data_IF_269983490654
#
_entry.id   IF_269983490654
#
_cell.length_a   1.000
_cell.length_b   1.000
_cell.length_c   1.000
_cell.angle_alpha   90.00
_cell.angle_beta   90.00
_cell.angle_gamma   90.00
#
_symmetry.space_group_name_H-M   'P 1'
#
loop_
_entity.id
_entity.type
_entity.pdbx_description
1 polymer ?
#
# COMPACT_ATOMS: atom_id res chain seq x y z
N UNK A 1 9.04 3.05 -13.41
CA UNK A 1 8.86 2.79 -11.93
C UNK A 1 8.59 1.44 -11.91
N UNK A 2 8.11 0.26 -12.41
CA UNK A 2 8.08 -0.61 -12.79
C UNK A 2 7.77 -0.77 -14.45
N UNK A 3 8.73 -1.41 -15.07
CA UNK A 3 8.27 -1.92 -15.90
C UNK A 3 8.46 -3.04 -16.19
N UNK A 4 7.94 -3.87 -17.15
CA UNK A 4 7.42 -5.72 -17.12
C UNK A 4 7.17 -5.35 -18.10
N UNK A 5 7.55 -4.73 -19.54
CA UNK A 5 7.79 -5.28 -20.61
C UNK A 5 8.99 -6.10 -21.03
N UNK A 6 8.56 -7.30 -21.26
CA UNK A 6 9.74 -8.00 -22.10
C UNK A 6 9.80 -8.82 -20.24
N UNK A 7 9.53 -8.68 -19.61
CA UNK A 7 9.63 -9.77 -18.43
C UNK A 7 9.18 -11.68 -18.54
N UNK A 8 10.53 -12.14 -18.69
CA UNK A 8 10.13 -13.34 -18.42
C UNK A 8 10.20 -14.36 -16.95
N UNK A 9 8.87 -15.27 -16.97
CA UNK A 9 8.93 -16.32 -15.80
C UNK A 9 9.86 -17.78 -16.03
N UNK A 10 10.61 -17.55 -15.22
CA UNK A 10 11.55 -18.18 -15.93
C UNK A 10 11.14 -19.99 -14.98
N UNK A 11 11.03 -19.72 -13.54
CA UNK A 11 10.55 -20.53 -12.51
C UNK A 11 9.16 -20.19 -11.85
N UNK A 12 8.56 -21.58 -11.67
CA UNK A 12 7.32 -21.43 -11.09
C UNK A 12 6.90 -22.70 -10.46
N UNK A 13 6.31 -22.52 -8.75
CA UNK A 13 6.04 -23.33 -8.17
C UNK A 13 5.02 -23.37 -7.43
N UNK A 14 3.53 -24.40 -7.35
CA UNK A 14 2.27 -24.16 -6.45
C UNK A 14 2.72 -25.04 -5.85
N UNK A 15 2.20 -24.31 -4.15
CA UNK A 15 1.53 -25.21 -3.26
C UNK A 15 0.02 -24.55 -2.69
N UNK A 16 -0.72 -25.30 -1.78
CA UNK A 16 -1.51 -25.42 -1.39
C UNK A 16 -0.90 -25.00 0.60
N UNK A 17 -1.10 -24.00 0.95
CA UNK A 17 -1.01 -23.89 2.36
C UNK A 17 -2.10 -23.39 3.15
N UNK A 18 -2.29 -24.22 4.03
CA UNK A 18 -3.39 -24.28 5.00
C UNK A 18 -3.06 -22.93 6.23
N UNK A 19 -4.41 -22.83 7.13
CA UNK A 19 -4.01 -22.23 8.44
C UNK A 19 -3.60 -23.23 9.76
N UNK A 20 -2.66 -22.87 9.88
CA UNK A 20 -2.07 -23.93 11.40
C UNK A 20 -2.84 -24.23 12.49
N UNK A 21 -3.77 -23.30 13.05
CA UNK A 21 -4.16 -22.84 14.27
C UNK A 21 -5.78 -23.64 13.68
N UNK A 22 -6.13 -24.06 12.20
CA UNK A 22 -6.96 -24.92 11.81
C UNK A 22 -6.20 -26.24 11.82
N UNK A 23 -5.39 -26.34 12.18
CA UNK A 23 -4.93 -27.68 11.27
C UNK A 23 -5.17 -28.23 9.92
N UNK A 24 -5.20 -27.52 8.76
CA UNK A 24 -5.81 -27.67 7.55
C UNK A 24 -4.34 -28.15 6.82
N UNK A 25 -3.15 -27.72 7.31
CA UNK A 25 -1.76 -29.01 6.97
C UNK A 25 -1.39 -27.96 5.58
N UNK A 26 -0.36 -28.66 4.39
CA UNK A 26 0.16 -27.67 3.62
C UNK A 26 0.35 -29.20 2.85
N UNK A 27 0.13 -29.02 1.27
CA UNK A 27 0.90 -29.67 0.27
C UNK A 27 1.80 -28.84 -0.80
N UNK A 28 2.24 -29.57 -0.56
CA UNK A 28 3.43 -29.44 -1.62
C UNK A 28 4.04 -29.72 -3.22
N UNK A 29 3.81 -29.06 -4.25
CA UNK A 29 4.48 -29.22 -5.09
C UNK A 29 5.36 -30.60 -5.38
N UNK A 30 5.40 -31.11 -6.30
CA UNK A 30 6.73 -32.82 -6.75
C UNK A 30 8.06 -31.71 -7.38
N UNK A 31 8.04 -30.99 -7.59
CA UNK A 31 8.64 -29.61 -8.90
C UNK A 31 8.59 -28.95 -9.09
N UNK A 32 8.87 -27.96 -10.32
CA UNK A 32 8.92 -27.38 -11.09
C UNK A 32 8.02 -27.28 -12.19
N UNK A 33 6.57 -26.18 -12.10
CA UNK A 33 5.82 -26.50 -13.01
C UNK A 33 5.82 -26.14 -14.57
N UNK A 34 5.71 -27.33 -15.62
CA UNK A 34 6.27 -26.90 -17.00
C UNK A 34 4.78 -25.97 -17.60
N UNK A 35 5.55 -24.55 -18.32
CA UNK A 35 4.60 -23.60 -19.06
C UNK A 35 4.62 -24.07 -20.35
N UNK A 36 4.13 -24.74 -20.88
CA UNK A 36 4.11 -25.04 -22.19
C UNK A 36 3.32 -23.88 -23.27
N UNK A 37 1.97 -23.46 -22.70
CA UNK A 37 1.01 -22.67 -23.12
C UNK A 37 1.32 -21.42 -22.72
N UNK A 38 2.16 -20.70 -23.79
CA UNK A 38 2.56 -18.60 -23.85
C UNK A 38 1.53 -18.13 -23.60
N UNK A 39 -0.05 -18.57 -23.64
CA UNK A 39 -1.50 -17.78 -22.89
C UNK A 39 -1.42 -18.25 -21.71
N UNK A 40 -1.17 -19.13 -21.26
CA UNK A 40 -1.05 -19.72 -19.61
C UNK A 40 -0.07 -18.52 -18.92
N UNK A 41 1.48 -18.35 -19.80
CA UNK A 41 2.50 -17.76 -18.95
C UNK A 41 1.84 -16.37 -19.14
N UNK A 42 1.02 -15.39 -20.28
CA UNK A 42 0.86 -13.78 -20.14
C UNK A 42 -0.17 -14.20 -19.07
N UNK A 43 -1.19 -14.99 -19.30
CA UNK A 43 -2.33 -14.59 -17.69
C UNK A 43 -1.79 -14.65 -16.31
N UNK A 44 -0.45 -15.37 -16.15
CA UNK A 44 0.17 -15.57 -14.82
C UNK A 44 1.03 -14.46 -14.99
N UNK A 45 1.77 -13.73 -15.71
CA UNK A 45 2.62 -12.69 -15.87
C UNK A 45 1.24 -11.45 -15.25
N UNK A 46 0.40 -10.89 -15.84
CA UNK A 46 -0.69 -10.28 -15.92
C UNK A 46 -1.42 -10.50 -14.31
N UNK A 47 -1.37 -11.82 -13.68
CA UNK A 47 -2.31 -12.12 -12.59
C UNK A 47 -1.37 -11.27 -11.18
N UNK A 48 0.28 -11.87 -11.52
CA UNK A 48 1.37 -11.55 -10.68
C UNK A 48 1.56 -10.23 -10.61
N UNK A 49 1.68 -9.32 -12.05
CA UNK A 49 2.58 -8.35 -11.80
C UNK A 49 1.24 -6.91 -12.18
N UNK A 50 0.22 -6.92 -12.45
CA UNK A 50 -1.00 -5.92 -12.77
C UNK A 50 -1.25 -5.22 -11.23
N UNK A 51 -0.86 -5.62 -10.36
CA UNK A 51 -1.24 -4.83 -9.00
C UNK A 51 -0.51 -3.51 -8.63
N UNK A 52 1.01 -4.40 -8.87
CA UNK A 52 2.34 -3.64 -8.25
C UNK A 52 2.14 -2.45 -9.89
N UNK A 53 1.85 -1.51 -8.70
CA UNK A 53 1.71 -0.15 -9.39
C UNK A 53 2.15 1.48 -8.35
N UNK A 54 2.23 1.10 -7.35
CA UNK A 54 2.94 1.86 -6.07
C UNK A 54 4.30 2.19 -6.08
N UNK A 55 4.83 3.05 -5.50
CA UNK A 55 6.37 3.74 -5.10
C UNK A 55 6.49 2.99 -3.55
N UNK A 56 5.53 3.04 -2.81
CA UNK A 56 5.93 2.11 -1.92
C UNK A 56 6.74 1.24 -1.40
N UNK A 57 7.96 1.08 -1.29
CA UNK A 57 9.06 0.06 -1.04
C UNK A 57 9.59 -0.25 0.45
N UNK A 58 9.65 -2.10 1.01
CA UNK A 58 9.82 -2.46 2.16
C UNK A 58 11.06 -2.99 1.85
N UNK A 59 11.88 -3.20 2.96
CA UNK A 59 12.67 -4.45 3.50
C UNK A 59 12.78 -4.84 4.15
N UNK A 60 13.40 -6.46 4.09
CA UNK A 60 13.42 -7.34 5.14
C UNK A 60 14.37 -7.04 6.41
N UNK A 61 13.79 -6.76 7.48
CA UNK A 61 14.47 -6.97 9.08
C UNK A 61 13.94 -8.06 9.15
N UNK A 62 15.22 -7.88 10.95
CA UNK A 62 15.19 -8.76 12.03
C UNK A 62 16.09 -8.33 12.92
N UNK A 63 15.28 -8.41 14.30
CA UNK A 63 15.61 -7.56 15.38
C UNK A 63 17.37 -7.83 15.58
N UNK A 64 17.99 -8.94 15.34
CA UNK A 64 19.23 -9.24 15.36
C UNK A 64 20.10 -8.81 14.48
N UNK A 65 19.73 -9.71 13.04
CA UNK A 65 20.60 -9.24 11.74
C UNK A 65 19.57 -10.20 10.89
N UNK A 66 19.70 -9.37 9.52
CA UNK A 66 19.14 -9.42 8.44
C UNK A 66 18.78 -11.08 7.76
N UNK A 67 20.20 -12.02 8.14
CA UNK A 67 20.17 -13.43 7.83
C UNK A 67 19.64 -13.95 8.59
N UNK A 68 18.87 -13.53 9.53
CA UNK A 68 18.15 -14.24 10.61
C UNK A 68 16.27 -14.36 10.08
N UNK A 69 16.18 -13.19 9.33
CA UNK A 69 15.05 -13.42 8.33
C UNK A 69 14.30 -14.36 7.64
N UNK A 70 13.71 -15.57 7.92
CA UNK A 70 13.64 -16.73 7.23
C UNK A 70 13.42 -16.33 5.30
N UNK A 71 12.58 -15.63 5.04
CA UNK A 71 12.27 -15.14 3.61
C UNK A 71 13.23 -14.83 2.94
N UNK A 72 14.02 -13.50 3.40
CA UNK A 72 15.02 -13.34 3.15
C UNK A 72 16.18 -14.37 2.49
N UNK A 73 16.59 -15.00 3.66
CA UNK A 73 17.52 -16.24 3.70
C UNK A 73 17.29 -16.96 2.50
N UNK A 74 15.94 -17.76 2.56
CA UNK A 74 15.74 -18.59 1.67
C UNK A 74 15.27 -17.81 -0.13
N UNK A 75 15.35 -16.53 -0.66
CA UNK A 75 15.36 -15.44 -1.61
C UNK A 75 16.65 -15.44 -1.69
N UNK A 76 17.46 -15.02 -0.94
CA UNK A 76 19.15 -15.17 -1.24
C UNK A 76 19.39 -16.12 -1.81
N UNK A 77 19.40 -17.37 -1.07
CA UNK A 77 19.97 -18.65 -1.64
C UNK A 77 19.57 -18.98 -3.48
N UNK A 78 18.06 -18.55 -3.80
CA UNK A 78 17.77 -18.60 -5.33
C UNK A 78 18.53 -17.17 -5.72
N UNK A 79 18.27 -16.41 -5.43
CA UNK A 79 19.38 -15.13 -6.48
C UNK A 79 21.15 -16.08 -6.35
N UNK A 80 21.41 -16.27 -5.55
CA UNK A 80 23.16 -16.97 -5.55
C UNK A 80 22.51 -17.81 -6.47
N UNK A 81 22.08 -18.97 -6.32
CA UNK A 81 21.54 -19.86 -6.96
C UNK A 81 20.06 -20.53 -8.26
N UNK A 82 19.85 -20.15 -8.71
CA UNK A 82 18.31 -20.05 -9.07
C UNK A 82 18.05 -22.03 -9.38
N UNK A 83 19.07 -23.22 -9.26
CA UNK A 83 18.88 -24.05 -9.15
C UNK A 83 18.35 -25.13 -8.31
N UNK A 84 18.13 -24.51 -6.68
CA UNK A 84 17.65 -24.86 -5.36
C UNK A 84 16.08 -23.72 -5.58
N UNK A 85 15.25 -22.99 -6.57
CA UNK A 85 14.12 -22.79 -6.47
C UNK A 85 13.65 -23.79 -5.70
N UNK A 86 13.15 -24.90 -6.21
CA UNK A 86 12.64 -25.81 -6.06
C UNK A 86 12.40 -26.09 -4.28
N UNK A 87 13.46 -26.30 -3.65
CA UNK A 87 13.87 -26.77 -2.52
C UNK A 87 13.57 -25.15 -1.81
N UNK A 88 14.04 -24.20 -1.86
CA UNK A 88 13.49 -22.88 -1.39
C UNK A 88 12.21 -22.83 -1.33
N UNK A 89 11.47 -22.91 -2.17
CA UNK A 89 10.04 -22.67 -2.16
C UNK A 89 8.95 -23.56 -1.72
N UNK A 90 9.75 -24.69 -1.40
CA UNK A 90 9.15 -25.82 -0.35
C UNK A 90 9.44 -25.28 1.14
N UNK A 91 11.13 -24.48 1.50
CA UNK A 91 10.79 -23.77 2.64
C UNK A 91 9.95 -22.40 3.09
N UNK A 92 10.00 -21.93 2.04
CA UNK A 92 8.96 -21.01 1.92
C UNK A 92 7.44 -20.68 2.52
N UNK A 93 6.98 -22.04 1.86
CA UNK A 93 5.56 -22.48 1.95
C UNK A 93 6.05 -23.13 3.35
N UNK A 94 6.24 -23.52 3.94
CA UNK A 94 6.31 -24.48 5.19
C UNK A 94 6.50 -23.21 6.26
N UNK A 95 7.31 -21.83 5.88
CA UNK A 95 6.93 -21.12 7.04
C UNK A 95 6.35 -20.03 6.99
N UNK A 96 5.78 -19.88 5.59
CA UNK A 96 4.03 -19.30 5.54
C UNK A 96 3.16 -20.39 6.21
N UNK A 97 2.65 -21.40 6.13
CA UNK A 97 2.42 -22.38 7.26
C UNK A 97 2.07 -21.70 8.58
N UNK A 98 3.69 -22.08 9.14
CA UNK A 98 4.15 -22.12 10.56
C UNK A 98 3.47 -19.96 10.83
N UNK A 99 3.66 -19.29 10.31
CA UNK A 99 3.47 -17.70 10.14
C UNK A 99 1.67 -17.50 10.10
N UNK A 100 0.69 -18.65 9.38
CA UNK A 100 -0.96 -18.69 9.41
C UNK A 100 -1.17 -19.40 10.28
N UNK A 101 -1.16 -18.29 11.18
CA UNK A 101 -1.74 -19.07 12.97
C UNK A 101 -3.27 -18.15 13.13
N UNK A 102 -3.64 -17.05 12.71
CA UNK A 102 -4.74 -16.40 13.08
C UNK A 102 -5.93 -16.75 12.17
N UNK A 103 -7.12 -16.73 13.11
CA UNK A 103 -8.31 -17.57 12.55
C UNK A 103 -9.02 -17.38 11.25
N UNK A 104 -8.91 -15.69 10.80
CA UNK A 104 -9.22 -14.90 9.72
C UNK A 104 -8.61 -15.52 8.77
N UNK A 105 -7.26 -15.98 8.55
CA UNK A 105 -6.37 -16.82 7.79
C UNK A 105 -7.11 -17.46 6.90
N UNK A 106 -6.97 -17.69 5.42
CA UNK A 106 -7.98 -18.93 4.89
C UNK A 106 -6.58 -19.89 4.18
N UNK A 107 -6.59 -20.54 4.03
CA UNK A 107 -5.89 -21.74 3.39
C UNK A 107 -6.25 -21.33 1.91
N UNK A 108 -5.18 -21.51 0.91
CA UNK A 108 -5.33 -21.97 -0.48
C UNK A 108 -4.32 -21.81 -1.31
N UNK A 109 -4.21 -21.50 -2.25
CA UNK A 109 -2.80 -21.36 -3.13
C UNK A 109 -1.50 -20.60 -3.25
N UNK A 110 -0.63 -20.84 -2.87
CA UNK A 110 0.73 -20.04 -3.14
C UNK A 110 1.58 -20.19 -4.06
N UNK A 111 1.91 -19.23 -4.61
CA UNK A 111 2.38 -19.29 -5.52
C UNK A 111 4.25 -18.98 -5.53
N UNK A 112 5.27 -19.37 -5.82
CA UNK A 112 6.64 -19.00 -5.90
C UNK A 112 6.85 -18.71 -7.09
N UNK A 113 7.45 -17.79 -7.34
CA UNK A 113 7.90 -17.02 -8.86
C UNK A 113 9.16 -16.68 -8.96
N UNK A 114 10.19 -16.95 -10.34
CA UNK A 114 11.17 -16.17 -10.00
C UNK A 114 11.29 -15.73 -12.20
N UNK A 115 11.55 -14.26 -11.75
CA UNK A 115 11.27 -13.18 -13.15
C UNK A 115 12.41 -12.71 -13.22
N UNK A 116 12.52 -12.74 -14.50
CA UNK A 116 13.85 -12.12 -14.79
C UNK A 116 14.35 -10.71 -16.06
N UNK A 117 14.66 -9.88 -15.92
CA UNK A 117 14.17 -8.61 -16.80
C UNK A 117 13.05 -7.61 -16.71
N UNK A 118 13.32 -7.32 -15.66
CA UNK A 118 12.21 -6.47 -14.47
C UNK A 118 12.78 -5.11 -14.17
N UNK A 119 12.22 -3.87 -15.51
CA UNK A 119 13.36 -2.88 -15.09
C UNK A 119 12.72 -2.10 -13.92
N UNK A 120 12.93 -1.54 -13.07
CA UNK A 120 12.71 -0.71 -11.59
C UNK A 120 13.68 0.13 -11.46
N UNK A 121 13.36 1.39 -11.16
CA UNK A 121 14.00 2.66 -11.25
C UNK A 121 14.82 2.97 -12.31
N UNK A 122 14.82 2.56 -13.34
CA UNK A 122 15.79 2.38 -14.58
C UNK A 122 16.88 1.67 -14.35
N UNK A 123 16.64 0.61 -13.52
CA UNK A 123 17.62 -0.44 -13.15
C UNK A 123 17.02 -1.72 -13.78
N UNK A 124 18.01 -2.75 -14.40
CA UNK A 124 17.46 -4.13 -14.36
C UNK A 124 17.56 -4.83 -13.99
N UNK A 125 16.93 -5.58 -12.94
CA UNK A 125 16.88 -6.64 -11.86
C UNK A 125 15.86 -7.94 -12.39
N UNK A 126 16.51 -8.85 -11.45
CA UNK A 126 15.93 -9.77 -11.31
C UNK A 126 14.56 -9.96 -10.21
N UNK A 127 14.23 -10.81 -9.89
CA UNK A 127 12.79 -10.73 -8.78
C UNK A 127 12.52 -11.56 -8.19
N UNK A 128 12.16 -12.66 -7.02
CA UNK A 128 11.20 -13.42 -6.78
C UNK A 128 10.14 -12.65 -6.11
N UNK A 129 9.03 -13.31 -6.55
CA UNK A 129 7.54 -13.16 -6.25
C UNK A 129 7.05 -14.61 -5.47
N UNK A 130 6.00 -14.09 -4.40
CA UNK A 130 5.32 -14.75 -3.61
C UNK A 130 3.91 -14.35 -3.96
N UNK A 131 2.84 -14.74 -4.08
CA UNK A 131 1.75 -14.64 -4.18
C UNK A 131 0.88 -16.08 -3.68
N UNK A 132 -0.12 -15.28 -3.21
CA UNK A 132 -0.96 -16.23 -1.94
C UNK A 132 -2.85 -15.89 -2.80
N UNK A 133 -3.21 -16.70 -2.93
CA UNK A 133 -4.69 -16.78 -2.91
C UNK A 133 -5.39 -16.93 -2.20
N UNK A 134 -6.36 -16.56 -1.72
CA UNK A 134 -7.53 -16.93 -0.44
C UNK A 134 -8.69 -17.00 -0.86
N UNK A 135 -9.06 -16.62 -2.12
CA UNK A 135 -10.70 -16.44 -2.59
C UNK A 135 -10.30 -17.08 -4.05
N UNK A 136 -11.87 -17.99 -4.67
CA UNK A 136 -12.12 -18.40 -5.57
C UNK A 136 -13.15 -17.45 -5.88
N UNK A 137 -13.38 -17.49 -6.98
CA UNK A 137 -14.70 -16.85 -7.88
C UNK A 137 -15.30 -17.65 -8.54
N UNK A 138 -16.81 -18.25 -8.50
CA UNK A 138 -17.64 -19.00 -9.03
C UNK A 138 -18.11 -18.51 -10.27
N UNK A 139 -17.40 -18.94 -11.60
CA UNK A 139 -17.97 -18.66 -12.83
C UNK A 139 -18.89 -19.58 -13.67
N UNK A 140 -19.79 -19.30 -14.17
CA UNK A 140 -21.02 -20.37 -15.62
C UNK A 140 -19.75 -20.02 -16.64
N UNK A 141 -19.57 -21.29 -17.29
CA UNK A 141 -19.73 -21.58 -18.75
C UNK A 141 -20.50 -22.08 -19.40
N UNK A 142 -20.87 -22.11 -20.29
CA UNK A 142 -21.46 -21.89 -21.46
C UNK A 142 -20.50 -22.33 -22.53
N UNK A 143 -21.18 -23.76 -22.83
CA UNK A 143 -20.31 -24.41 -24.12
C UNK A 143 -21.26 -24.94 -24.84
N UNK A 144 -20.87 -25.20 -26.08
CA UNK A 144 -21.87 -26.13 -27.34
C UNK A 144 -21.44 -27.35 -26.78
N UNK A 145 -22.61 -28.76 -26.77
CA UNK A 145 -22.08 -30.17 -27.00
C UNK A 145 -23.13 -30.32 -27.55
N UNK A 146 -23.54 -31.46 -28.67
CA UNK A 146 -24.02 -31.86 -29.80
C UNK A 146 -25.46 -30.71 -29.98
N UNK A 147 -24.91 -29.67 -30.62
CA UNK A 147 -26.11 -28.61 -31.62
C UNK A 147 -26.66 -28.19 -30.02
N UNK A 148 -26.60 -28.19 -28.85
CA UNK A 148 -27.28 -27.53 -27.69
C UNK A 148 -26.45 -26.58 -26.76
N UNK A 149 -26.55 -25.76 -25.94
CA UNK A 149 -26.05 -25.07 -25.11
C UNK A 149 -26.10 -25.70 -23.85
N UNK A 150 -24.87 -26.12 -23.17
CA UNK A 150 -24.89 -26.50 -21.82
C UNK A 150 -24.65 -25.46 -21.07
N UNK A 151 -24.99 -25.20 -19.66
CA UNK A 151 -24.25 -24.36 -18.84
C UNK A 151 -23.55 -25.60 -17.61
N UNK A 152 -22.19 -25.05 -17.33
CA UNK A 152 -21.84 -25.51 -15.57
C UNK A 152 -21.03 -24.30 -15.07
N UNK A 153 -20.99 -24.93 -13.82
CA UNK A 153 -19.91 -23.58 -13.06
C UNK A 153 -18.93 -24.28 -12.85
N UNK A 154 -17.30 -23.43 -12.56
CA UNK A 154 -16.08 -23.65 -12.31
C UNK A 154 -16.06 -22.46 -11.34
N UNK A 155 -14.79 -22.97 -10.20
CA UNK A 155 -14.37 -22.52 -9.13
C UNK A 155 -13.26 -21.79 -9.81
N UNK A 156 -12.93 -20.39 -9.91
CA UNK A 156 -11.84 -19.99 -10.07
C UNK A 156 -10.76 -18.76 -9.53
N UNK A 157 -9.55 -18.58 -10.02
CA UNK A 157 -8.63 -17.76 -9.32
C UNK A 157 -9.40 -16.21 -10.21
N UNK A 158 -9.63 -15.04 -9.52
CA UNK A 158 -9.27 -14.19 -10.20
C UNK A 158 -8.40 -13.23 -11.12
N UNK A 159 -7.98 -13.82 -11.84
CA UNK A 159 -6.49 -12.88 -12.46
C UNK A 159 -7.00 -11.63 -12.83
N UNK A 160 -7.69 -10.48 -12.28
CA UNK A 160 -7.10 -9.26 -12.01
C UNK A 160 -7.25 -8.94 -10.39
N UNK A 161 -7.26 -9.75 -9.59
CA UNK A 161 -7.83 -9.26 -8.46
C UNK A 161 -6.60 -10.71 -7.27
N UNK A 162 -5.14 -10.40 -7.33
CA UNK A 162 -4.72 -10.27 -6.45
C UNK A 162 -4.71 -10.02 -5.14
N UNK A 163 -4.77 -11.54 -4.13
CA UNK A 163 -5.48 -11.28 -2.64
C UNK A 163 -4.08 -10.76 -2.16
N UNK A 164 -2.83 -11.36 -2.20
CA UNK A 164 -1.73 -11.31 -1.20
C UNK A 164 -0.56 -11.26 -2.69
N UNK A 165 0.59 -10.63 -2.31
CA UNK A 165 1.33 -10.46 -3.05
C UNK A 165 2.51 -9.83 -2.31
N UNK A 166 3.89 -10.39 -3.05
CA UNK A 166 5.07 -9.87 -2.23
C UNK A 166 6.47 -9.81 -3.74
N UNK A 167 6.89 -9.24 -4.08
CA UNK A 167 7.92 -8.73 -5.39
C UNK A 167 9.08 -8.48 -4.65
N UNK A 168 9.87 -9.49 -4.80
CA UNK A 168 11.52 -9.37 -4.07
C UNK A 168 12.79 -9.01 -4.69
N UNK A 169 13.17 -7.72 -5.18
CA UNK A 169 14.25 -7.79 -6.21
C UNK A 169 15.21 -7.67 -5.69
N UNK A 170 16.17 -8.13 -6.75
CA UNK A 170 17.71 -8.81 -6.37
C UNK A 170 18.83 -7.45 -6.12
N UNK A 171 18.31 -6.65 -5.91
CA UNK A 171 18.61 -5.39 -5.41
C UNK A 171 18.79 -4.74 -3.87
N UNK A 172 19.80 -4.12 -3.77
CA UNK A 172 19.53 -3.41 -2.21
C UNK A 172 19.85 -4.80 -1.36
N UNK A 173 21.02 -5.76 -1.95
CA UNK A 173 20.88 -7.05 -0.72
C UNK A 173 21.27 -6.78 0.59
N UNK A 174 22.63 -6.04 0.87
CA UNK A 174 23.00 -5.78 2.45
C UNK A 174 21.81 -5.02 2.76
N UNK A 175 21.03 -3.67 2.56
CA UNK A 175 20.14 -3.14 3.01
C UNK A 175 18.64 -4.10 3.21
N UNK A 176 18.45 -5.29 2.97
CA UNK A 176 17.79 -6.36 3.10
C UNK A 176 16.90 -6.09 2.04
N UNK A 177 17.07 -6.19 0.97
CA UNK A 177 16.35 -6.12 -0.38
C UNK A 177 15.48 -4.99 -0.36
N UNK A 178 15.54 -4.73 -2.03
CA UNK A 178 14.24 -3.42 -2.17
C UNK A 178 13.10 -4.69 -2.39
N UNK A 179 11.95 -4.52 -1.52
CA UNK A 179 10.52 -5.63 -1.87
C UNK A 179 9.31 -4.40 -2.12
N UNK A 180 8.09 -5.26 -2.67
CA UNK A 180 6.92 -4.76 -3.09
C UNK A 180 5.80 -5.31 -2.45
N UNK A 181 4.79 -4.76 -2.05
CA UNK A 181 3.63 -5.73 -1.46
C UNK A 181 2.43 -5.34 -1.61
N UNK A 182 1.52 -6.40 -1.77
CA UNK A 182 0.16 -6.15 -2.15
C UNK A 182 -0.65 -6.89 -1.16
N UNK A 183 -1.33 -6.31 -0.43
CA UNK A 183 -2.30 -6.97 0.97
C UNK A 183 -3.68 -6.12 0.19
N UNK A 184 -4.67 -6.74 -0.49
CA UNK A 184 -6.01 -6.71 -0.35
C UNK A 184 -6.42 -6.54 0.10
N UNK A 185 -6.63 -7.68 1.35
CA UNK A 185 -7.92 -8.29 2.25
C UNK A 185 -7.49 -7.42 4.01
N UNK A 186 -6.46 -6.73 3.91
CA UNK A 186 -6.30 -5.60 5.06
C UNK A 186 -6.65 -4.86 5.08
N UNK A 187 -7.91 -4.44 4.98
CA UNK A 187 -8.90 -3.19 4.88
C UNK A 187 -9.37 -2.48 6.39
N UNK A 188 -9.32 -3.14 7.06
CA UNK A 188 -9.18 -2.85 8.33
C UNK A 188 -8.16 -3.71 9.34
N UNK A 189 -7.60 -2.93 10.46
CA UNK A 189 -6.91 -3.54 11.26
C UNK A 189 -6.47 -5.23 11.89
N UNK A 190 -6.21 -5.73 10.65
CA UNK A 190 -6.77 -7.32 11.13
C UNK A 190 -5.92 -8.34 10.44
N UNK A 191 -4.62 -8.83 11.17
CA UNK A 191 -3.49 -9.95 10.71
C UNK A 191 -2.91 -8.50 9.98
N UNK A 192 -1.83 -7.80 10.34
CA UNK A 192 -0.45 -8.05 8.91
C UNK A 192 0.71 -9.12 9.29
N UNK A 193 -0.16 -10.23 9.08
CA UNK A 193 0.70 -11.36 9.14
C UNK A 193 1.42 -11.50 7.93
N UNK A 194 0.98 -11.09 7.06
CA UNK A 194 1.55 -11.24 5.83
C UNK A 194 3.13 -10.95 5.96
N UNK A 195 3.07 -9.06 6.22
CA UNK A 195 3.95 -8.54 6.21
C UNK A 195 4.95 -8.48 7.64
N UNK A 196 4.17 -8.62 8.88
CA UNK A 196 5.14 -8.68 10.06
C UNK A 196 5.50 -10.06 10.24
N UNK A 197 5.05 -11.43 10.09
CA UNK A 197 4.52 -12.38 11.15
C UNK A 197 5.54 -13.47 9.85
N UNK A 198 5.21 -12.80 8.42
CA UNK A 198 5.35 -14.12 7.63
C UNK A 198 6.95 -13.47 6.35
N UNK A 199 6.83 -12.19 6.11
CA UNK A 199 7.91 -11.63 5.56
C UNK A 199 8.77 -10.45 6.88
N UNK A 200 8.33 -10.17 7.50
CA UNK A 200 8.62 -9.84 8.24
C UNK A 200 9.68 -8.10 7.78
N UNK A 201 8.85 -7.56 7.02
CA UNK A 201 9.16 -6.33 6.20
C UNK A 201 9.08 -4.87 7.87
N UNK A 202 9.88 -3.93 7.27
CA UNK A 202 10.11 -2.88 7.33
C UNK A 202 9.83 -2.05 6.33
N UNK A 203 9.34 -0.62 6.54
CA UNK A 203 9.31 0.22 5.64
C UNK A 203 10.66 0.75 4.70
N UNK A 204 11.26 1.01 3.67
CA UNK A 204 12.46 1.52 2.70
C UNK A 204 12.17 3.02 3.26
N UNK A 205 13.54 3.44 3.60
CA UNK A 205 13.69 5.00 3.57
C UNK A 205 14.05 5.54 2.57
N UNK A 206 12.77 6.08 1.86
CA UNK A 206 13.33 6.56 0.52
C UNK A 206 12.24 8.62 0.61
N UNK A 207 12.29 8.94 -0.17
CA UNK A 207 11.69 10.38 -0.60
C UNK A 207 10.46 9.98 -0.65
N UNK A 208 9.51 8.86 -1.01
CA UNK A 208 7.98 8.72 -0.93
C UNK A 208 7.86 8.52 0.30
N UNK A 209 8.44 7.69 1.26
CA UNK A 209 8.34 7.08 2.75
C UNK A 209 8.01 8.38 3.53
N UNK A 210 8.89 9.46 3.64
CA UNK A 210 9.29 11.12 4.45
C UNK A 210 8.00 11.56 3.55
N UNK A 211 7.93 11.91 2.67
CA UNK A 211 6.78 12.87 1.78
C UNK A 211 5.49 11.71 2.42
N UNK A 212 5.25 10.87 2.40
CA UNK A 212 3.81 9.98 2.87
C UNK A 212 3.61 10.15 4.34
N UNK A 213 4.61 10.29 5.40
CA UNK A 213 4.99 10.37 6.63
C UNK A 213 4.22 11.49 7.19
N UNK A 214 5.25 12.46 6.57
CA UNK A 214 5.12 13.63 6.93
C UNK A 214 3.38 14.54 6.55
N UNK A 215 2.43 14.01 5.42
CA UNK A 215 1.47 14.26 5.07
C UNK A 215 0.51 13.44 5.60
N UNK A 216 0.98 11.92 6.29
CA UNK A 216 -0.32 12.10 7.22
C UNK A 216 0.08 12.52 8.21
N UNK A 217 1.03 12.69 9.12
CA UNK A 217 0.96 13.46 10.11
C UNK A 217 0.08 14.88 10.15
N UNK A 218 0.00 15.88 8.86
CA UNK A 218 -0.38 16.58 9.50
C UNK A 218 -1.80 16.50 8.73
N UNK A 219 -2.64 15.26 8.15
CA UNK A 219 -3.74 15.06 8.26
C UNK A 219 -4.40 14.62 9.52
N UNK A 220 -3.32 13.49 10.35
CA UNK A 220 -3.48 13.67 12.06
C UNK A 220 -3.87 14.61 12.77
N UNK A 221 -2.95 15.12 12.49
CA UNK A 221 -2.73 16.86 13.40
C UNK A 221 -4.16 17.53 13.01
N UNK A 222 -4.44 17.78 12.02
CA UNK A 222 -5.84 18.79 11.62
C UNK A 222 -6.80 17.21 12.33
N UNK A 223 -7.04 15.92 12.35
CA UNK A 223 -8.06 15.04 13.28
C UNK A 223 -8.13 15.04 14.24
N UNK A 224 -6.91 15.32 14.86
CA UNK A 224 -6.76 14.97 16.64
C UNK A 224 -6.57 16.75 17.19
N UNK A 225 -6.12 17.31 16.87
CA UNK A 225 -5.66 18.46 17.24
C UNK A 225 -6.31 19.93 16.90
N UNK A 226 -5.85 19.80 15.45
CA UNK A 226 -6.59 21.34 14.43
C UNK A 226 -8.06 20.67 14.06
N UNK A 227 -9.04 20.83 15.19
CA UNK A 227 -10.40 20.23 14.90
C UNK A 227 -11.41 20.91 15.76
N UNK A 228 -12.60 20.88 15.49
CA UNK A 228 -14.32 21.31 16.27
C UNK A 228 -13.86 21.45 18.02
N UNK A 229 -13.30 20.37 18.30
CA UNK A 229 -13.06 20.12 19.92
C UNK A 229 -12.16 21.26 20.74
N UNK A 230 -10.99 21.73 19.58
CA UNK A 230 -10.20 22.88 19.81
C UNK A 230 -10.49 24.11 19.41
N UNK A 231 -11.60 24.25 18.98
CA UNK A 231 -12.44 25.13 18.66
C UNK A 231 -12.29 25.62 17.23
N UNK A 232 -12.04 24.93 16.30
CA UNK A 232 -11.11 24.93 14.89
C UNK A 232 -12.60 24.84 13.89
N UNK A 233 -12.78 25.33 12.98
CA UNK A 233 -14.07 25.43 12.12
C UNK A 233 -13.73 24.34 10.97
N UNK A 234 -14.71 23.66 10.84
CA UNK A 234 -14.49 22.88 9.46
C UNK A 234 -13.74 23.51 8.17
N UNK A 235 -14.04 24.88 7.42
CA UNK A 235 -13.29 25.28 6.80
C UNK A 235 -12.27 25.57 6.61
N UNK A 236 -11.59 25.43 8.26
CA UNK A 236 -10.02 25.91 8.47
C UNK A 236 -9.26 24.46 8.12
N UNK A 237 -9.74 23.42 8.84
CA UNK A 237 -9.23 22.26 9.03
C UNK A 237 -9.20 21.73 7.43
N UNK A 238 -10.16 22.00 6.47
CA UNK A 238 -10.27 22.09 4.84
C UNK A 238 -8.75 22.72 4.06
N UNK A 239 -8.72 23.98 4.92
CA UNK A 239 -7.83 24.87 3.96
C UNK A 239 -6.31 24.56 4.72
N UNK A 240 -5.95 24.22 5.97
CA UNK A 240 -5.02 23.69 6.22
C UNK A 240 -4.62 22.61 5.17
N UNK A 241 -5.05 21.77 5.48
CA UNK A 241 -4.87 20.51 4.48
C UNK A 241 -4.99 20.68 3.29
N UNK A 242 -5.77 21.72 2.56
CA UNK A 242 -5.60 22.16 1.30
C UNK A 242 -3.85 22.76 0.97
N UNK A 243 -4.33 23.50 1.56
CA UNK A 243 -2.57 24.51 1.43
C UNK A 243 -1.35 23.13 1.81
N UNK A 244 -1.54 22.29 2.35
CA UNK A 244 -0.19 21.11 2.71
C UNK A 244 -0.40 20.20 1.83
N UNK A 245 -1.08 20.10 1.00
CA UNK A 245 -1.09 19.28 -0.32
C UNK A 245 -0.71 20.29 -1.31
N UNK A 246 -1.14 21.28 -0.92
CA UNK A 246 -0.60 22.50 -2.52
C UNK A 246 1.01 22.65 -2.54
N UNK A 247 1.34 22.85 -1.07
CA UNK A 247 2.89 23.20 -0.52
C UNK A 247 3.72 21.92 -1.24
N UNK A 248 3.10 20.98 -0.91
CA UNK A 248 4.01 19.70 -1.51
C UNK A 248 4.08 19.21 -3.10
N UNK A 249 2.64 19.71 -3.70
CA UNK A 249 2.91 19.95 -5.26
C UNK A 249 3.67 21.00 -5.62
N UNK A 250 3.97 21.93 -5.66
CA UNK A 250 4.64 23.17 -5.97
C UNK A 250 5.99 23.15 -5.71
N UNK A 251 6.53 22.54 -4.36
CA UNK A 251 8.11 22.54 -3.91
C UNK A 251 8.76 21.31 -4.58
N UNK A 252 9.85 21.30 -4.61
CA UNK A 252 10.77 19.63 -5.18
C UNK A 252 11.36 19.41 -3.82
N UNK A 253 11.54 20.66 -2.92
CA UNK A 253 12.50 20.07 -1.68
C UNK A 253 11.34 20.37 0.01
N UNK A 254 11.01 19.31 0.48
CA UNK A 254 10.15 19.97 1.42
C UNK A 254 11.51 20.65 2.48
N UNK A 255 10.77 21.93 3.39
CA UNK A 255 12.08 22.49 4.44
C UNK A 255 10.64 23.28 5.54
N UNK A 256 10.79 22.58 6.54
CA UNK A 256 10.08 22.58 7.87
C UNK A 256 9.72 24.15 8.38
N UNK A 257 10.52 25.00 7.99
CA UNK A 257 10.32 26.22 8.69
C UNK A 257 9.80 27.43 7.57
N UNK A 258 10.22 26.98 6.04
CA UNK A 258 8.93 27.28 5.18
C UNK A 258 7.67 26.87 5.09
N UNK A 259 7.57 25.63 5.28
CA UNK A 259 6.25 25.14 5.43
C UNK A 259 5.72 25.50 6.64
N UNK A 260 6.19 26.02 7.81
CA UNK A 260 5.12 26.49 8.73
C UNK A 260 5.07 27.80 8.58
N UNK A 261 5.97 28.63 7.61
CA UNK A 261 5.72 30.14 7.58
C UNK A 261 4.65 30.41 6.03
N UNK A 262 4.28 29.54 5.14
CA UNK A 262 3.67 29.16 4.22
C UNK A 262 1.86 29.19 4.48
N UNK A 263 2.15 27.37 5.36
CA UNK A 263 0.78 26.54 5.36
C UNK A 263 0.47 26.73 6.54
N UNK A 264 0.86 26.87 7.33
CA UNK A 264 0.11 27.11 9.01
C UNK A 264 0.48 28.36 9.61
N UNK A 265 1.29 29.24 9.19
CA UNK A 265 1.71 30.58 9.73
C UNK A 265 0.91 31.32 10.75
N UNK A 266 -0.34 31.12 11.92
CA UNK A 266 -0.49 31.26 12.93
C UNK A 266 0.59 30.65 14.19
N UNK A 267 1.17 31.73 14.81
CA UNK A 267 2.30 31.24 15.95
C UNK A 267 1.51 30.04 16.71
N UNK A 268 0.42 30.29 17.42
CA UNK A 268 -0.34 29.39 18.19
C UNK A 268 -0.50 28.19 17.91
N UNK A 269 -0.74 27.88 16.65
CA UNK A 269 -0.80 26.52 15.34
C UNK A 269 0.53 26.25 15.43
N UNK A 270 1.25 26.72 14.91
CA UNK A 270 2.56 26.49 14.91
C UNK A 270 3.07 25.67 15.68
N UNK A 271 2.93 26.36 17.14
CA UNK A 271 3.69 25.55 18.26
C UNK A 271 3.15 24.57 18.70
N UNK A 272 1.65 23.95 18.30
CA UNK A 272 0.52 22.53 18.83
C UNK A 272 0.98 21.49 17.80
N UNK A 273 1.70 22.43 16.52
CA UNK A 273 2.11 21.65 15.19
C UNK A 273 3.42 21.03 15.24
N UNK A 274 4.26 21.92 16.13
CA UNK A 274 5.45 21.00 16.72
C UNK A 274 5.52 19.91 17.67
N UNK A 275 5.00 20.54 18.71
CA UNK A 275 4.38 19.60 19.84
C UNK A 275 3.87 17.89 19.25
N UNK A 276 3.04 18.58 18.23
CA UNK A 276 2.26 17.07 17.76
C UNK A 276 2.60 16.35 16.84
N UNK A 277 4.12 17.26 15.83
CA UNK A 277 5.06 16.29 15.48
C UNK A 277 5.97 15.52 16.12
N UNK A 278 6.68 16.51 16.89
CA UNK A 278 7.53 15.65 18.21
C UNK A 278 6.58 14.19 18.72
N UNK A 279 5.59 14.43 19.24
CA UNK A 279 5.07 13.43 19.75
C UNK A 279 4.55 12.15 18.70
N UNK A 280 4.17 12.20 17.37
CA UNK A 280 4.47 11.87 16.33
C UNK A 280 5.99 10.93 15.77
N UNK A 281 6.59 11.54 15.76
CA UNK A 281 8.20 10.98 15.99
C UNK A 281 8.12 10.08 16.84
N UNK A 282 8.00 10.43 18.09
CA UNK A 282 8.65 9.37 19.59
C UNK A 282 7.16 8.03 19.12
N UNK A 283 6.09 8.32 18.76
CA UNK A 283 4.99 7.10 18.47
C UNK A 283 6.24 5.84 17.22
N UNK A 284 6.08 6.62 15.90
CA UNK A 284 7.27 6.14 15.22
C UNK A 284 8.25 5.18 15.18
N UNK A 285 9.16 5.95 16.55
CA UNK A 285 10.22 5.14 16.95
C UNK A 285 10.09 3.76 17.98
N UNK A 286 8.82 3.88 18.53
CA UNK A 286 8.22 2.90 18.98
C UNK A 286 7.95 1.83 18.03
N UNK A 287 7.67 2.33 17.50
CA UNK A 287 7.12 1.10 15.93
C UNK A 287 8.19 0.80 15.22
N UNK A 288 9.38 1.14 15.22
CA UNK A 288 11.03 1.03 14.69
C UNK A 288 10.92 1.61 13.37
N UNK A 289 10.00 2.48 13.62
CA UNK A 289 10.39 3.93 12.58
C UNK A 289 11.24 4.97 12.86
N UNK A 290 12.28 4.98 12.93
CA UNK A 290 13.66 5.36 13.59
C UNK A 290 13.98 6.71 12.18
N UNK A 291 13.78 6.57 11.09
CA UNK A 291 14.45 7.18 9.99
C UNK A 291 13.81 8.26 9.23
N UNK A 292 12.41 7.69 9.83
CA UNK A 292 11.78 9.38 9.18
C UNK A 292 12.28 10.72 9.68
N UNK A 293 12.75 10.97 8.03
CA UNK A 293 12.77 12.94 8.52
C UNK A 293 11.93 13.77 8.31
N UNK A 294 12.08 14.86 9.10
CA UNK A 294 10.70 16.18 9.36
C UNK A 294 11.43 16.95 8.88
N UNK A 295 12.93 17.51 8.83
CA UNK A 295 13.26 18.59 9.13
C UNK A 295 13.12 19.23 7.05
N UNK A 296 14.00 18.41 6.45
CA UNK A 296 14.20 18.83 4.90
C UNK A 296 14.26 17.23 4.43
N UNK A 297 13.98 17.04 3.20
CA UNK A 297 13.57 15.99 2.50
C UNK A 297 13.12 16.45 1.02
N UNK A 298 13.74 15.72 -0.18
CA UNK A 298 12.91 15.83 -1.66
C UNK A 298 11.59 15.27 -1.52
N UNK A 299 11.25 16.15 -2.25
CA UNK A 299 9.43 15.34 -2.31
C UNK A 299 9.38 14.24 -3.33
N UNK A 300 8.31 13.34 -3.22
CA UNK A 300 8.08 12.36 -3.88
C UNK A 300 6.36 12.90 -4.26
N UNK A 301 6.53 13.47 -5.74
CA UNK A 301 5.22 13.81 -6.73
C UNK A 301 4.48 12.90 -6.70
N UNK A 302 4.65 11.46 -6.44
CA UNK A 302 3.81 9.78 -6.41
C UNK A 302 3.23 9.56 -4.78
N UNK A 303 3.92 10.37 -4.10
CA UNK A 303 3.48 10.25 -2.59
C UNK A 303 2.14 11.49 -2.19
N UNK A 304 2.66 12.40 -2.89
CA UNK A 304 1.67 13.59 -2.93
C UNK A 304 0.46 13.15 -3.81
N UNK A 305 0.47 12.66 -4.93
CA UNK A 305 -0.72 11.93 -5.87
C UNK A 305 -0.83 10.87 -4.59
N UNK A 306 -0.75 9.98 -4.08
CA UNK A 306 -1.28 8.69 -3.28
C UNK A 306 -2.08 9.30 -2.00
N UNK A 307 -1.56 10.29 -1.38
CA UNK A 307 -1.90 11.08 -0.38
C UNK A 307 -3.05 11.97 -0.79
N UNK A 308 -3.30 12.30 -1.74
CA UNK A 308 -4.27 13.25 -2.16
C UNK A 308 -5.76 12.41 -1.76
N UNK A 309 -5.62 11.56 -1.72
CA UNK A 309 -7.08 10.61 -1.55
C UNK A 309 -8.05 10.90 0.06
N UNK A 310 -6.94 10.96 0.57
CA UNK A 310 -7.03 11.43 2.00
C UNK A 310 -7.44 12.71 2.25
N UNK A 311 -6.90 14.02 1.94
CA UNK A 311 -7.60 15.06 1.80
C UNK A 311 -8.56 16.03 1.25
N UNK A 312 -9.78 14.71 1.28
CA UNK A 312 -11.19 15.03 0.60
C UNK A 312 -11.49 16.17 1.14
N UNK A 313 -11.69 17.36 0.90
CA UNK A 313 -12.32 18.44 1.11
C UNK A 313 -13.85 18.67 1.20
N UNK A 314 -14.70 17.43 2.12
CA UNK A 314 -16.21 17.13 1.67
C UNK A 314 -16.58 17.63 3.06
N UNK A 315 -17.13 19.07 3.06
CA UNK A 315 -18.24 19.09 3.78
C UNK A 315 -19.28 18.44 4.31
N UNK A 316 -19.79 18.16 4.94
CA UNK A 316 -20.90 17.04 4.77
C UNK A 316 -22.00 17.83 5.60
N UNK A 317 -23.08 18.39 5.31
CA UNK A 317 -23.97 19.18 5.92
C UNK A 317 -25.32 18.12 6.04
N UNK A 318 -25.72 17.46 7.21
CA UNK A 318 -26.77 16.63 7.09
C UNK A 318 -26.54 15.39 6.48
N UNK A 319 -27.79 14.58 6.14
CA UNK A 319 -27.83 14.22 4.88
C UNK A 319 -27.91 14.38 3.75
N UNK A 320 -28.92 15.82 3.60
CA UNK A 320 -28.95 16.61 2.84
C UNK A 320 -27.72 16.62 1.35
N UNK A 321 -27.19 17.28 2.29
CA UNK A 321 -25.50 17.99 1.22
C UNK A 321 -24.19 17.58 1.43
N UNK A 322 -23.62 17.41 0.53
CA UNK A 322 -22.18 16.85 0.04
C UNK A 322 -21.58 18.40 -0.57
N UNK A 323 -20.88 19.14 0.14
CA UNK A 323 -19.81 20.35 -0.94
C UNK A 323 -18.52 19.99 -0.76
N UNK A 324 -17.97 20.09 -1.87
CA UNK A 324 -16.53 19.92 -2.09
C UNK A 324 -16.10 20.90 -2.07
N UNK A 325 -15.05 21.50 -1.36
CA UNK A 325 -14.51 22.76 -0.97
C UNK A 325 -12.78 22.88 -1.57
N UNK A 326 -13.02 22.89 -2.71
CA UNK A 326 -11.39 23.00 -3.54
C UNK A 326 -10.64 24.09 -3.44
N UNK A 327 -11.13 25.65 -2.39
CA UNK A 327 -10.51 26.47 -2.72
C UNK A 327 -10.27 27.37 -1.36
N UNK A 328 -9.70 28.43 -1.57
CA UNK A 328 -9.82 29.48 -0.17
C UNK A 328 -10.30 29.30 0.64
N UNK A 329 -10.52 29.52 2.17
CA UNK A 329 -11.38 29.83 2.73
C UNK A 329 -11.96 30.63 3.43
N UNK A 330 -11.53 31.88 2.42
CA UNK A 330 -12.16 33.04 2.62
C UNK A 330 -13.26 33.35 1.94
N UNK A 331 -13.82 32.34 1.06
CA UNK A 331 -14.90 32.98 0.33
C UNK A 331 -16.37 31.67 1.08
N UNK A 332 -15.87 31.53 2.51
CA UNK A 332 -16.43 30.55 3.43
C UNK A 332 -17.04 30.99 4.09
N UNK A 333 -18.03 31.36 4.62
CA UNK A 333 -18.40 31.91 5.93
C UNK A 333 -19.70 31.12 6.73
N UNK A 334 -19.41 30.46 7.89
CA UNK A 334 -20.52 29.92 8.38
C UNK A 334 -21.17 31.30 9.39
N UNK A 335 -22.84 30.91 9.57
CA UNK A 335 -23.42 31.46 10.40
C UNK A 335 -24.61 30.67 11.30
N UNK A 336 -25.42 31.59 12.18
CA UNK A 336 -26.75 31.04 12.52
C UNK A 336 -27.81 31.68 12.13
N UNK A 337 -28.72 31.02 11.85
CA UNK A 337 -29.82 31.29 11.24
C UNK A 337 -30.59 31.71 13.16
N UNK A 338 -31.38 32.84 13.56
CA UNK A 338 -32.09 32.88 14.75
C UNK A 338 -33.61 32.21 14.40
N UNK A 339 -33.97 32.50 13.00
CA UNK A 339 -35.37 32.29 12.60
C UNK A 339 -35.35 31.19 12.48
N UNK A 340 -34.58 30.65 12.32
CA UNK A 340 -34.87 29.23 11.36
C UNK A 340 -34.38 28.67 12.22
N UNK A 341 -33.47 28.63 13.18
CA UNK A 341 -33.02 27.91 14.42
C UNK A 341 -31.64 26.81 13.36
N UNK A 342 -30.85 27.18 12.49
CA UNK A 342 -30.41 26.38 11.57
C UNK A 342 -29.08 26.95 11.61
N UNK A 343 -27.75 26.02 11.51
CA UNK A 343 -26.66 26.78 10.94
C UNK A 343 -26.61 26.81 9.43
N UNK A 344 -25.74 27.65 8.87
CA UNK A 344 -25.51 28.03 7.05
C UNK A 344 -23.98 28.05 7.24
N UNK A 345 -24.06 27.77 5.57
CA UNK A 345 -22.77 28.06 4.98
C UNK A 345 -22.82 29.46 3.68
N UNK A 346 -22.47 30.61 3.74
CA UNK A 346 -22.25 31.17 2.52
C UNK A 346 -21.17 30.73 1.76
N UNK A 347 -21.43 30.62 1.00
CA UNK A 347 -20.58 30.51 -0.35
C UNK A 347 -20.32 31.69 -1.40
N UNK A 348 -19.45 32.35 -2.16
CA UNK A 348 -19.00 33.99 -2.22
C UNK A 348 -18.50 32.89 -4.25
N UNK A 349 -18.53 33.93 -4.94
CA UNK A 349 -17.96 33.05 -5.93
C UNK A 349 -17.86 34.44 -6.89
N UNK A 350 -16.70 34.45 -7.71
CA UNK A 350 -17.08 35.88 -8.95
C UNK A 350 -17.27 35.29 -10.04
N UNK A 351 -17.08 34.19 -10.55
CA UNK A 351 -17.47 33.82 -12.07
C UNK A 351 -18.11 32.41 -11.98
N UNK A 352 -19.01 32.03 -12.34
CA UNK A 352 -19.83 30.88 -12.87
C UNK A 352 -19.58 30.01 -14.23
N UNK A 353 -18.86 29.05 -13.64
CA UNK A 353 -18.45 28.17 -14.95
C UNK A 353 -19.03 26.78 -14.73
N UNK A 354 -19.99 26.50 -15.69
CA UNK A 354 -20.62 25.82 -16.11
C UNK A 354 -20.00 24.59 -16.97
N UNK A 355 -19.82 23.13 -16.50
CA UNK A 355 -19.34 22.03 -16.95
C UNK A 355 -20.04 21.73 -17.93
#
# INVERSE_FOLDING_TARGET
MFNFDGVSLEHIVVHNVGNKSKEEGSQFSNGLMSLEDDFIKDLLLKYFLSSFKGDAFYQFTHDSDVNLNEVYHYVDQIFENPNVFYDQSVNIAKHLYEASTHNKIKGGEFYVAYFTDIIIEDELANAVGLFKSENKDTYLRVYQHNDNFNIDYADGININKLDKGCLIFNTEKEHGYKVCIIDNLNKSNQAHYWRDDFLRLKAYENNFYHTQNYLTMCKDFVQEVFNDENEVEKPDQIALLNKSVEYFKEKEVFNENEFEQEVIQKPEVVEAFREYKNQYQEQLKEEGNTDVKFEEFEISSNAVKDSKKFFRSVLKLDKNFSVYIHGNRDYVVKGFDQERQMNFYQFFYNEEESK
#
